data_IF_298888893652
#
_entry.id   IF_298888893652
#
_cell.length_a   1.000
_cell.length_b   1.000
_cell.length_c   1.000
_cell.angle_alpha   90.00
_cell.angle_beta   90.00
_cell.angle_gamma   90.00
#
_symmetry.space_group_name_H-M   'P 1'
#
loop_
_entity.id
_entity.type
_entity.pdbx_description
1 polymer ?
#
# COMPACT_ATOMS: atom_id res chain seq x y z
N UNK A 1 -7.24 32.54 -3.00
CA UNK A 1 -6.63 31.38 -3.35
C UNK A 1 -7.81 30.02 -3.45
N UNK A 2 -8.26 29.76 -4.13
CA UNK A 2 -9.09 28.49 -3.85
C UNK A 2 -8.64 27.46 -3.64
N UNK A 3 -9.28 26.87 -2.68
CA UNK A 3 -8.23 25.40 -2.02
C UNK A 3 -9.14 24.44 -3.01
N UNK A 4 -8.13 23.56 -3.44
CA UNK A 4 -8.12 22.16 -4.11
C UNK A 4 -9.41 21.31 -3.21
N UNK A 5 -10.49 20.96 -4.09
CA UNK A 5 -11.75 20.22 -3.08
C UNK A 5 -11.06 19.00 -2.42
N UNK A 6 -11.29 18.80 -1.67
CA UNK A 6 -10.64 17.46 -1.04
C UNK A 6 -11.43 16.64 -1.24
N UNK A 7 -10.88 15.48 -2.11
CA UNK A 7 -11.32 14.05 -2.98
C UNK A 7 -12.28 13.38 -1.19
N UNK A 8 -12.93 13.82 -1.16
CA UNK A 8 -14.10 13.30 -0.61
C UNK A 8 -14.90 12.01 -1.33
N UNK A 9 -14.52 10.71 -0.89
CA UNK A 9 -15.10 9.68 -1.52
C UNK A 9 -14.29 9.02 -2.77
N UNK A 10 -13.06 9.29 -2.31
CA UNK A 10 -12.45 8.47 -3.42
C UNK A 10 -11.25 7.35 -2.67
N UNK A 11 -11.44 6.18 -2.96
CA UNK A 11 -10.70 5.10 -2.07
C UNK A 11 -9.33 5.15 -2.21
N UNK A 12 -8.20 5.38 -1.31
CA UNK A 12 -6.96 5.18 -1.36
C UNK A 12 -6.83 3.97 -1.17
N UNK A 13 -5.35 3.69 -1.80
CA UNK A 13 -4.41 1.81 -1.13
C UNK A 13 -3.30 2.11 -1.27
N UNK A 14 -2.65 1.98 -0.28
CA UNK A 14 -1.53 2.07 0.18
C UNK A 14 -0.52 0.61 0.96
N UNK A 15 0.42 0.26 -0.39
CA UNK A 15 1.32 -0.80 0.21
C UNK A 15 2.43 -0.09 0.86
N UNK A 16 3.08 -0.77 2.30
CA UNK A 16 3.85 -0.46 3.04
C UNK A 16 4.74 -1.50 2.32
N UNK A 17 5.99 -1.27 2.43
CA UNK A 17 7.23 -1.94 1.61
C UNK A 17 8.66 -1.51 2.23
N UNK A 18 9.53 -2.45 2.64
CA UNK A 18 10.85 -1.79 3.11
C UNK A 18 11.58 -3.20 3.73
N UNK A 19 12.39 -3.11 4.82
CA UNK A 19 12.90 -4.15 5.73
C UNK A 19 12.77 -4.32 6.61
N UNK A 20 12.59 -4.99 7.12
CA UNK A 20 12.30 -5.33 8.67
C UNK A 20 12.91 -4.18 9.44
N UNK A 21 11.70 -4.03 10.66
CA UNK A 21 12.01 -3.16 11.45
C UNK A 21 12.32 -1.57 11.24
N UNK A 22 12.05 -1.73 10.07
CA UNK A 22 12.11 0.19 9.69
C UNK A 22 10.61 1.22 10.24
N UNK A 23 9.88 0.58 10.88
CA UNK A 23 9.02 1.10 10.98
C UNK A 23 7.09 0.82 10.59
N UNK A 24 7.93 -0.23 9.23
CA UNK A 24 6.62 -0.11 8.46
C UNK A 24 5.21 -0.55 9.35
N UNK A 25 4.60 -1.19 10.34
CA UNK A 25 3.90 -1.32 11.00
C UNK A 25 2.89 -0.30 12.02
N UNK A 26 3.94 0.50 12.46
CA UNK A 26 3.81 1.81 12.94
C UNK A 26 3.23 3.10 12.28
N UNK A 27 4.25 3.21 11.10
CA UNK A 27 3.63 4.06 9.84
C UNK A 27 2.26 3.85 9.43
N UNK A 28 1.99 2.41 9.04
CA UNK A 28 0.35 2.12 8.54
C UNK A 28 -0.65 2.04 9.87
N UNK A 29 -0.25 1.99 11.57
CA UNK A 29 -1.39 2.77 12.29
C UNK A 29 -1.31 4.20 12.33
N UNK A 30 0.01 5.23 11.87
CA UNK A 30 -0.21 6.67 11.95
C UNK A 30 -1.15 6.79 11.14
N UNK A 31 -1.11 6.33 9.68
CA UNK A 31 -1.88 6.37 8.40
C UNK A 31 -3.75 6.27 8.99
N UNK A 32 -3.65 5.22 9.71
CA UNK A 32 -4.94 5.01 9.95
C UNK A 32 -5.75 5.36 11.22
N UNK A 33 -4.48 6.35 12.09
CA UNK A 33 -5.00 7.01 13.16
C UNK A 33 -5.34 5.56 14.13
N UNK A 34 -5.07 4.48 14.20
CA UNK A 34 -5.29 3.44 15.18
C UNK A 34 -4.24 2.58 14.99
N UNK A 35 -4.02 1.82 16.11
CA UNK A 35 -3.53 0.15 16.43
C UNK A 35 -4.48 -0.36 15.88
N UNK A 36 -3.77 -0.32 14.41
CA UNK A 36 -4.06 -1.76 13.52
C UNK A 36 -3.45 -2.56 13.34
N UNK A 37 -1.94 -2.56 13.06
CA UNK A 37 -0.69 -3.52 13.26
C UNK A 37 -0.38 -3.81 14.39
N UNK A 38 0.47 -5.15 14.75
CA UNK A 38 1.29 -5.57 15.90
C UNK A 38 2.83 -4.50 15.38
N UNK A 39 2.64 -3.74 16.25
CA UNK A 39 4.28 -2.99 16.27
C UNK A 39 5.20 -3.33 17.48
N UNK A 40 5.14 -4.29 18.50
CA UNK A 40 5.86 -4.33 19.35
C UNK A 40 7.32 -4.70 19.04
N UNK A 41 8.01 -4.05 19.52
CA UNK A 41 9.71 -4.04 19.62
C UNK A 41 9.90 -5.52 20.07
N UNK A 42 10.49 -6.21 19.10
CA UNK A 42 11.06 -7.65 19.60
C UNK A 42 12.19 -8.14 18.71
N UNK A 43 12.67 -9.16 18.99
CA UNK A 43 13.83 -9.59 18.56
C UNK A 43 13.68 -10.38 16.93
N UNK A 44 12.38 -10.79 16.72
CA UNK A 44 12.17 -11.41 15.64
C UNK A 44 11.64 -10.40 15.01
N UNK A 45 11.24 -11.09 13.28
CA UNK A 45 10.68 -9.79 12.25
C UNK A 45 9.00 -10.52 13.52
N UNK A 46 7.83 -9.49 13.25
CA UNK A 46 6.59 -9.22 13.78
C UNK A 46 5.67 -10.03 12.52
N UNK A 47 5.54 -8.83 11.33
CA UNK A 47 5.01 -9.13 10.30
C UNK A 47 5.76 -10.49 9.24
N UNK A 48 5.04 -11.29 9.15
CA UNK A 48 5.32 -12.48 8.35
C UNK A 48 4.46 -12.95 7.35
N UNK A 49 3.47 -12.19 7.09
CA UNK A 49 2.00 -12.33 6.38
C UNK A 49 1.42 -10.77 5.95
N UNK A 50 1.19 -10.63 4.83
CA UNK A 50 0.60 -9.51 4.40
C UNK A 50 -1.00 -9.36 4.94
N UNK A 51 -1.07 -8.36 5.57
CA UNK A 51 -2.12 -7.75 6.14
C UNK A 51 -3.07 -6.85 5.61
N UNK A 52 -4.05 -6.46 5.35
CA UNK A 52 -4.77 -5.43 4.99
C UNK A 52 -5.81 -4.42 6.19
N UNK A 53 -5.66 -3.35 6.35
CA UNK A 53 -6.41 -2.57 7.39
C UNK A 53 -7.04 -1.30 6.78
N UNK A 54 -8.42 -1.25 7.21
CA UNK A 54 -9.21 0.18 6.46
C UNK A 54 -9.67 0.73 7.42
N UNK A 55 -9.84 2.31 7.30
CA UNK A 55 -10.38 3.14 7.79
C UNK A 55 -10.44 4.23 7.17
N UNK A 56 -11.71 4.92 7.74
CA UNK A 56 -11.80 6.59 6.97
C UNK A 56 -11.29 7.56 7.90
N UNK A 57 -10.19 7.98 7.09
CA UNK A 57 -9.09 9.01 7.31
C UNK A 57 -9.13 10.37 6.76
N UNK A 58 -9.70 11.94 7.69
CA UNK A 58 -9.53 13.07 7.09
C UNK A 58 -11.25 12.89 6.18
N UNK A 59 -12.28 12.11 6.07
CA UNK A 59 -13.15 12.12 4.77
C UNK A 59 -12.61 11.63 3.84
N UNK A 60 -12.02 10.54 3.64
CA UNK A 60 -10.66 9.84 2.90
C UNK A 60 -11.23 8.11 3.12
N UNK A 61 -11.85 7.31 2.44
CA UNK A 61 -11.45 5.83 2.86
C UNK A 61 -10.07 5.28 2.36
N UNK A 62 -9.50 5.00 3.48
CA UNK A 62 -7.85 4.29 2.94
C UNK A 62 -7.73 2.89 3.54
N UNK A 63 -7.39 2.29 2.20
CA UNK A 63 -6.57 1.15 2.77
C UNK A 63 -5.11 0.44 2.57
N UNK A 64 -4.72 0.33 4.05
CA UNK A 64 -2.95 0.04 4.48
C UNK A 64 -2.79 -1.47 4.00
N UNK A 65 -1.95 -1.77 3.64
CA UNK A 65 -1.60 -3.16 3.65
C UNK A 65 -0.10 -3.14 4.24
N UNK A 66 -0.13 -3.74 5.75
CA UNK A 66 1.80 -4.15 5.89
C UNK A 66 2.25 -5.08 5.31
N UNK A 67 3.10 -4.93 5.07
CA UNK A 67 4.02 -6.80 4.67
C UNK A 67 5.59 -6.86 5.46
N UNK A 68 5.57 -8.31 4.91
CA UNK A 68 6.76 -8.86 5.63
C UNK A 68 8.27 -7.51 4.98
N UNK A 69 9.03 -8.19 5.61
CA UNK A 69 10.42 -7.34 4.99
C UNK A 69 11.22 -7.65 3.61
N UNK A 70 11.33 -6.80 2.67
CA UNK A 70 11.40 -6.83 1.11
C UNK A 70 13.16 -8.36 1.38
N UNK A 71 13.93 -7.93 2.53
CA UNK A 71 14.87 -8.92 2.84
C UNK A 71 14.48 -9.97 4.49
N UNK A 72 13.51 -10.86 4.48
CA UNK A 72 12.95 -11.34 5.20
C UNK A 72 14.55 -12.14 6.02
N UNK A 73 14.74 -12.31 7.21
CA UNK A 73 15.32 -13.78 8.07
C UNK A 73 14.39 -14.88 8.04
N UNK A 74 13.35 -14.42 8.13
CA UNK A 74 12.60 -15.93 8.18
C UNK A 74 12.08 -16.30 6.83
N UNK A 75 11.88 -15.36 5.75
CA UNK A 75 11.04 -16.06 4.58
C UNK A 75 12.22 -15.81 3.30
N UNK A 76 12.18 -16.96 2.36
CA UNK A 76 12.59 -16.96 1.37
C UNK A 76 12.31 -16.26 0.62
N UNK A 77 13.30 -15.96 -0.58
CA UNK A 77 13.19 -14.59 -1.63
C UNK A 77 11.30 -14.65 -2.59
N UNK A 78 11.41 -16.36 -2.47
CA UNK A 78 10.11 -16.89 -2.97
C UNK A 78 8.73 -16.30 -2.16
N UNK A 79 9.00 -16.73 -1.07
CA UNK A 79 7.76 -16.26 0.07
C UNK A 79 7.74 -14.99 0.04
N UNK A 80 8.44 -13.91 0.06
CA UNK A 80 8.66 -12.73 0.06
C UNK A 80 7.89 -11.85 -1.10
N UNK A 81 8.43 -12.77 -2.45
CA UNK A 81 7.51 -12.64 -3.90
C UNK A 81 5.83 -13.10 -3.98
N UNK A 82 5.67 -14.39 -2.92
CA UNK A 82 4.41 -14.39 -2.77
C UNK A 82 3.71 -13.70 -1.79
N UNK A 83 3.98 -13.32 -0.63
CA UNK A 83 3.47 -11.99 -0.08
C UNK A 83 3.61 -10.76 -0.91
N UNK A 84 4.15 -10.29 -1.70
CA UNK A 84 4.07 -8.98 -2.43
C UNK A 84 2.95 -9.37 -3.43
N UNK A 85 2.90 -10.77 -4.08
CA UNK A 85 1.49 -10.63 -5.04
C UNK A 85 0.50 -10.98 -4.11
N UNK A 86 0.08 -11.21 -2.92
CA UNK A 86 -0.48 -11.23 -1.64
C UNK A 86 -0.79 -10.00 -1.84
N UNK A 87 0.15 -9.00 -1.33
CA UNK A 87 -0.69 -8.02 -1.13
C UNK A 87 -1.09 -6.81 -2.48
N UNK A 88 -0.58 -7.19 -3.43
CA UNK A 88 -1.28 -6.47 -4.77
C UNK A 88 -2.56 -6.69 -4.87
N UNK A 89 -2.94 -8.27 -4.70
CA UNK A 89 -4.51 -9.33 -4.21
C UNK A 89 -5.37 -8.21 -3.44
N UNK A 90 -5.22 -7.73 -2.41
CA UNK A 90 -5.47 -7.29 -1.00
C UNK A 90 -5.72 -5.76 -1.88
N UNK A 91 -5.34 -5.08 -2.29
CA UNK A 91 -5.07 -3.99 -2.85
C UNK A 91 -5.92 -3.88 -4.40
N UNK A 92 -6.58 -4.65 -4.76
CA UNK A 92 -7.19 -4.94 -6.28
C UNK A 92 -8.02 -3.47 -6.54
N UNK A 93 -8.09 -2.65 -7.43
CA UNK A 93 -7.87 -3.00 -8.91
C UNK A 93 -6.11 -2.96 -8.70
N UNK A 94 -5.61 -2.63 -7.81
CA UNK A 94 -3.90 -2.21 -8.04
C UNK A 94 -3.73 -0.84 -6.70
N UNK A 95 -2.31 -1.30 -5.94
CA UNK A 95 -2.56 0.12 -5.22
C UNK A 95 -2.01 1.39 -5.65
N UNK A 96 -2.20 2.43 -5.35
CA UNK A 96 -2.39 4.01 -5.92
C UNK A 96 -0.85 4.12 -5.81
N UNK A 97 0.02 3.78 -4.46
CA UNK A 97 1.48 4.21 -3.69
C UNK A 97 2.04 3.29 -3.28
N UNK A 98 2.93 2.63 -3.42
CA UNK A 98 4.08 1.86 -2.65
C UNK A 98 4.76 3.03 -1.47
N UNK A 99 4.49 2.43 -0.54
CA UNK A 99 5.77 4.04 0.52
C UNK A 99 7.08 3.08 1.20
N UNK A 100 7.47 3.21 0.66
CA UNK A 100 8.82 2.69 0.77
C UNK A 100 9.57 3.08 1.86
N UNK A 101 9.82 2.24 3.02
CA UNK A 101 9.63 3.11 4.49
C UNK A 101 11.25 2.67 4.65
N UNK A 102 12.01 3.64 5.06
CA UNK A 102 13.26 3.51 5.40
C UNK A 102 13.45 4.63 6.87
N UNK A 103 14.20 3.97 7.22
CA UNK A 103 14.92 4.66 9.11
C UNK A 103 15.48 5.90 9.15
N UNK A 104 15.60 7.00 9.55
CA UNK A 104 15.85 8.20 9.14
C UNK A 104 16.89 8.10 10.18
N UNK A 105 18.42 8.32 9.20
CA UNK A 105 19.77 8.46 9.74
C UNK A 105 20.22 6.98 9.40
N UNK A 106 19.73 6.16 8.89
CA UNK A 106 19.93 4.83 8.46
C UNK A 106 20.09 4.60 7.10
N UNK A 107 20.75 4.50 6.05
CA UNK A 107 20.54 3.66 5.10
C UNK A 107 21.68 2.73 4.85
N UNK A 108 21.09 1.34 4.40
CA UNK A 108 21.90 0.45 4.22
C UNK A 108 21.96 -0.21 2.87
N UNK A 109 23.06 -0.77 2.37
CA UNK A 109 23.12 -1.74 0.74
C UNK A 109 22.19 -2.16 1.13
N UNK A 110 21.36 -2.91 1.87
CA UNK A 110 19.96 -3.35 1.59
C UNK A 110 19.08 -2.37 1.45
N UNK A 111 18.70 -1.68 1.89
CA UNK A 111 17.90 -0.16 1.71
C UNK A 111 17.80 0.15 0.25
N UNK A 112 19.55 0.23 -0.20
CA UNK A 112 19.81 0.97 -1.66
C UNK A 112 19.29 -0.25 -2.69
N UNK A 113 18.90 -1.43 -2.32
CA UNK A 113 18.45 -2.62 -3.54
C UNK A 113 16.77 -2.79 -3.06
N UNK A 114 16.46 -1.97 -1.94
CA UNK A 114 14.98 -1.73 -1.82
C UNK A 114 14.15 -2.18 -3.02
N UNK A 115 14.16 -1.09 -3.55
CA UNK A 115 13.70 -0.54 -4.81
C UNK A 115 13.83 -1.39 -6.08
N UNK A 116 15.57 -2.02 -6.27
CA UNK A 116 15.21 -2.52 -7.28
C UNK A 116 14.43 -4.38 -6.91
N UNK A 117 15.13 -4.29 -5.66
CA UNK A 117 13.77 -5.58 -5.64
C UNK A 117 12.17 -5.94 -5.50
N UNK A 118 11.75 -4.51 -5.33
CA UNK A 118 10.18 -4.38 -5.88
C UNK A 118 9.95 -4.40 -8.06
N UNK A 119 11.33 -3.73 -8.25
CA UNK A 119 11.13 -3.78 -9.61
C UNK A 119 10.98 -5.48 -10.49
N UNK A 120 11.95 -6.16 -9.91
CA UNK A 120 12.53 -7.48 -9.60
C UNK A 120 11.27 -8.64 -9.58
N UNK A 121 10.51 -8.37 -8.18
CA UNK A 121 9.35 -9.30 -7.99
C UNK A 121 7.73 -8.75 -8.50
N UNK A 122 8.31 -7.47 -9.01
CA UNK A 122 7.14 -6.73 -9.91
C UNK A 122 7.19 -6.77 -11.31
N UNK A 123 7.44 -5.59 -11.40
CA UNK A 123 7.13 -4.74 -12.74
C UNK A 123 8.55 -3.56 -12.69
N UNK A 124 9.37 -2.64 -13.53
CA UNK A 124 9.80 -1.52 -13.51
C UNK A 124 9.04 -0.55 -13.69
N UNK A 125 7.19 -0.55 -13.90
CA UNK A 125 6.64 0.74 -13.46
C UNK A 125 6.30 0.79 -11.93
N UNK A 126 6.53 -0.18 -10.96
CA UNK A 126 6.25 -0.35 -9.68
C UNK A 126 7.53 1.48 -9.35
N UNK A 127 8.22 2.08 -9.88
CA UNK A 127 8.99 3.03 -9.69
C UNK A 127 8.41 4.03 -9.64
N UNK A 128 7.20 4.25 -10.38
CA UNK A 128 6.55 5.48 -10.68
C UNK A 128 5.46 5.48 -9.62
N UNK A 129 5.09 4.80 -8.92
CA UNK A 129 4.19 4.47 -7.48
C UNK A 129 4.71 4.84 -6.19
N UNK A 130 6.26 4.29 -6.50
CA UNK A 130 6.73 4.77 -4.65
C UNK A 130 7.02 5.95 -4.56
N UNK A 131 6.95 5.97 -3.51
CA UNK A 131 7.36 7.28 -2.76
C UNK A 131 8.44 6.90 -1.39
N UNK A 132 9.20 7.48 -1.17
CA UNK A 132 9.99 6.98 -0.12
C UNK A 132 9.64 7.55 1.22
N UNK A 133 8.87 6.89 2.32
CA UNK A 133 9.01 7.33 3.65
C UNK A 133 10.00 7.08 4.86
N UNK A 134 10.57 7.85 5.23
CA UNK A 134 11.31 8.22 6.55
C UNK A 134 10.05 7.79 7.94
N UNK A 135 10.82 7.11 8.59
CA UNK A 135 10.58 6.96 9.84
C UNK A 135 11.22 7.49 10.59
N UNK A 136 10.81 7.45 11.98
CA UNK A 136 12.31 8.22 13.30
C UNK A 136 12.37 9.18 12.78
N UNK A 137 11.18 10.25 12.57
CA UNK A 137 11.20 11.82 12.41
C UNK A 137 10.96 12.63 13.81
N UNK A 138 11.31 11.88 14.82
CA UNK A 138 11.29 12.28 16.04
C UNK A 138 12.84 12.59 16.39
N UNK A 139 13.79 12.24 15.34
CA UNK A 139 15.42 12.13 15.54
C UNK A 139 15.61 13.32 14.41
N UNK A 140 14.64 14.44 13.84
CA UNK A 140 15.12 15.48 13.25
C UNK A 140 15.46 16.70 14.07
N UNK A 141 15.35 16.62 15.51
CA UNK A 141 15.16 17.56 16.66
C UNK A 141 16.82 19.04 16.48
N UNK A 142 15.32 20.11 15.47
CA UNK A 142 16.29 21.11 15.64
C UNK A 142 17.26 21.52 14.77
N UNK A 143 18.60 19.87 14.51
CA UNK A 143 19.33 20.33 13.82
C UNK A 143 19.72 19.37 12.95
N UNK A 144 19.04 18.29 11.93
CA UNK A 144 19.01 17.95 10.85
C UNK A 144 17.97 18.36 10.17
N UNK A 145 17.81 18.91 9.10
CA UNK A 145 17.15 19.18 8.02
C UNK A 145 17.38 18.32 6.87
N UNK A 146 15.93 17.82 6.88
CA UNK A 146 15.56 16.72 6.24
C UNK A 146 15.91 16.96 4.71
N UNK A 147 16.21 18.19 4.00
CA UNK A 147 16.75 18.19 2.97
C UNK A 147 18.17 18.12 2.69
N UNK A 148 18.83 18.62 3.84
CA UNK A 148 20.16 18.37 4.15
C UNK A 148 20.47 16.87 4.15
N UNK A 149 19.85 15.93 4.76
CA UNK A 149 19.68 15.03 4.66
C UNK A 149 20.23 13.81 3.84
N UNK A 150 18.87 14.39 2.86
CA UNK A 150 18.77 13.72 1.56
C UNK A 150 20.45 14.01 0.34
N UNK A 151 20.12 15.39 0.62
CA UNK A 151 21.57 16.01 -0.08
C UNK A 151 23.15 15.63 -0.20
N UNK A 152 22.98 14.99 1.15
CA UNK A 152 24.23 14.87 1.57
C UNK A 152 24.75 12.82 0.93
N UNK A 153 23.85 12.78 1.04
CA UNK A 153 23.86 10.91 0.51
C UNK A 153 23.34 10.70 -0.84
N UNK A 154 24.22 10.18 -1.86
CA UNK A 154 24.17 9.87 -3.31
C UNK A 154 23.33 9.16 -4.00
N UNK A 155 23.58 8.05 -2.04
CA UNK A 155 22.69 6.78 -2.70
C UNK A 155 21.27 7.08 -2.38
N UNK A 156 21.31 8.23 -1.61
CA UNK A 156 19.93 8.48 -1.15
C UNK A 156 19.12 9.21 -2.51
N UNK A 157 19.90 10.57 -3.10
CA UNK A 157 19.54 11.16 -4.06
C UNK A 157 19.10 10.27 -5.40
N UNK A 158 20.17 8.98 -5.42
CA UNK A 158 19.42 7.81 -6.51
C UNK A 158 18.48 7.18 -6.34
N UNK A 159 18.28 6.98 -5.55
CA UNK A 159 16.77 6.28 -4.89
C UNK A 159 15.71 7.12 -4.93
N UNK A 160 15.71 8.53 -4.78
CA UNK A 160 14.64 9.59 -5.30
C UNK A 160 14.43 9.38 -6.77
N UNK A 161 15.75 9.64 -7.51
CA UNK A 161 15.51 9.72 -8.84
C UNK A 161 15.12 8.79 -9.71
N UNK A 162 15.34 7.49 -8.66
CA UNK A 162 14.76 6.37 -9.42
C UNK A 162 12.95 5.91 -8.69
N UNK A 163 12.58 6.82 -8.50
CA UNK A 163 11.31 6.83 -7.59
C UNK A 163 10.29 7.81 -8.59
N UNK A 164 8.97 8.01 -7.43
CA UNK A 164 8.86 9.08 -7.85
C UNK A 164 8.98 10.49 -7.66
N UNK A 165 10.49 10.38 -7.14
CA UNK A 165 11.13 11.88 -6.69
C UNK A 165 10.76 12.27 -5.18
N UNK A 166 9.13 11.59 -5.28
CA UNK A 166 9.21 12.52 -4.07
C UNK A 166 9.07 12.02 -2.02
N UNK A 167 9.31 11.94 -1.11
CA UNK A 167 9.13 11.71 -0.02
C UNK A 167 8.65 12.79 1.40
N UNK A 168 8.16 11.72 2.52
CA UNK A 168 7.93 12.19 3.31
C UNK A 168 8.49 11.71 4.62
N UNK A 169 7.84 12.29 5.75
CA UNK A 169 8.93 12.02 7.08
C UNK A 169 8.16 11.91 8.20
N UNK A 170 7.63 10.60 9.09
CA UNK A 170 6.87 10.91 9.89
C UNK A 170 7.44 10.35 11.72
N UNK A 171 7.04 11.13 12.28
CA UNK A 171 7.27 10.69 13.54
C UNK A 171 6.07 10.19 14.13
N UNK A 172 6.39 8.57 14.29
CA UNK A 172 5.13 7.78 14.57
C UNK A 172 5.15 7.43 15.92
N UNK A 173 5.92 8.56 16.79
CA UNK A 173 5.33 8.52 18.27
C UNK A 173 4.07 9.51 18.70
N UNK A 174 4.04 10.13 17.89
CA UNK A 174 3.26 11.74 17.30
C UNK A 174 1.86 10.65 16.43
N UNK A 175 1.04 9.82 17.01
CA UNK A 175 0.21 9.37 16.03
C UNK A 175 -1.05 10.57 15.77
N UNK A 176 -1.47 10.90 16.91
CA UNK A 176 -2.25 12.16 17.12
C UNK A 176 -2.33 13.09 16.42
N UNK A 177 -0.97 13.84 15.77
CA UNK A 177 -0.68 14.53 15.10
C UNK A 177 -1.22 14.39 13.43
N UNK A 178 -2.30 14.42 12.91
CA UNK A 178 -2.65 14.57 12.09
C UNK A 178 -2.01 14.99 11.11
N UNK A 179 -1.71 16.71 11.01
CA UNK A 179 -0.99 17.13 9.83
C UNK A 179 0.18 16.86 9.23
N UNK A 180 1.00 15.43 9.56
CA UNK A 180 1.94 14.65 8.76
C UNK A 180 1.14 13.81 8.03
N UNK A 181 -0.34 13.36 8.40
CA UNK A 181 -1.20 12.65 7.63
C UNK A 181 -1.35 13.23 6.15
N UNK A 182 -2.05 14.06 6.83
CA UNK A 182 -2.88 15.54 5.84
C UNK A 182 -1.72 15.81 4.62
N UNK A 183 -0.47 15.88 4.89
CA UNK A 183 1.04 16.26 3.62
C UNK A 183 1.17 15.16 3.18
N UNK A 184 0.95 13.48 3.78
CA UNK A 184 1.40 12.66 2.91
C UNK A 184 0.44 12.42 2.04
N UNK A 185 -1.09 13.09 1.97
CA UNK A 185 -1.90 12.46 1.33
C UNK A 185 -1.97 13.25 -0.15
N UNK A 186 -1.89 14.66 -0.05
CA UNK A 186 -1.72 15.87 -0.41
C UNK A 186 -0.09 15.34 -1.50
N UNK A 187 0.73 14.68 -0.71
CA UNK A 187 2.00 14.60 -1.91
C UNK A 187 1.25 12.44 -2.68
N UNK A 188 1.02 11.96 -1.79
CA UNK A 188 -0.20 11.17 -2.73
C UNK A 188 -1.08 11.39 -3.85
N UNK A 189 -2.30 12.25 -3.22
CA UNK A 189 -2.74 12.73 -4.52
C UNK A 189 -2.15 13.79 -5.79
N UNK A 190 -0.81 14.18 -5.59
CA UNK A 190 0.07 14.44 -6.79
C UNK A 190 0.52 13.47 -7.20
N UNK A 191 0.89 12.25 -7.07
CA UNK A 191 1.56 11.03 -7.60
C UNK A 191 0.30 9.95 -8.53
N UNK A 192 -1.02 10.02 -8.09
CA UNK A 192 -2.02 9.65 -8.59
C UNK A 192 -2.95 9.85 -8.96
N UNK A 193 -2.79 11.22 -9.51
CA UNK A 193 -3.59 12.42 -10.31
C UNK A 193 -4.95 12.17 -9.29
N UNK A 194 -4.95 12.73 -8.17
CA UNK A 194 -6.31 12.47 -7.15
C UNK A 194 -7.11 11.02 -6.62
N UNK A 195 -6.28 9.96 -7.20
CA UNK A 195 -6.46 8.96 -6.97
C UNK A 195 -6.85 7.70 -8.43
N UNK A 196 -6.81 8.71 -9.30
CA UNK A 196 -7.17 8.13 -10.87
C UNK A 196 -6.47 6.96 -11.10
N UNK A 197 -5.03 7.42 -11.01
CA UNK A 197 -3.72 6.57 -11.36
C UNK A 197 -3.25 5.48 -10.52
N UNK A 198 -3.09 4.15 -10.79
CA UNK A 198 -3.11 3.29 -9.69
C UNK A 198 -1.91 2.39 -10.49
N UNK A 199 -1.06 1.84 -9.69
CA UNK A 199 -0.45 0.45 -10.10
C UNK A 199 -0.58 -0.91 -10.47
N UNK A 200 -0.89 -0.86 -12.33
CA UNK A 200 -1.59 -2.16 -12.51
C UNK A 200 -0.40 -2.96 -12.91
N UNK A 201 -0.53 -3.60 -11.94
CA UNK A 201 0.51 -5.35 -12.02
C UNK A 201 0.60 -5.70 -13.61
N UNK A 202 1.55 -6.21 -14.58
CA UNK A 202 1.61 -7.40 -15.53
C UNK A 202 0.82 -8.49 -14.68
N UNK A 203 -0.07 -8.75 -14.11
CA UNK A 203 -0.63 -10.11 -13.79
C UNK A 203 -1.42 -10.80 -15.30
N UNK A 204 -0.35 -12.00 -15.55
CA UNK A 204 -0.80 -13.36 -16.50
C UNK A 204 -2.43 -13.74 -15.83
N UNK A 205 -2.22 -13.63 -14.60
CA UNK A 205 -3.76 -14.22 -13.58
C UNK A 205 -4.77 -13.21 -13.60
N UNK A 206 -4.59 -11.96 -14.09
CA UNK A 206 -6.03 -11.00 -14.36
C UNK A 206 -6.82 -11.97 -15.76
N UNK A 207 -5.87 -12.81 -16.59
CA UNK A 207 -7.12 -13.58 -17.82
C UNK A 207 -7.74 -14.13 -16.56
N UNK A 208 -7.69 -14.94 -15.97
CA UNK A 208 -8.55 -15.96 -15.34
C UNK A 208 -8.97 -15.11 -14.26
N UNK A 209 -8.85 -14.33 -13.76
CA UNK A 209 -9.93 -13.45 -12.35
C UNK A 209 -11.18 -12.86 -13.24
N UNK A 210 -10.43 -11.83 -14.77
CA UNK A 210 -11.02 -10.95 -15.34
C UNK A 210 -12.23 -12.07 -16.14
N UNK A 211 -11.55 -12.88 -16.68
CA UNK A 211 -12.36 -14.66 -17.39
C UNK A 211 -13.14 -14.71 -16.70
N UNK A 212 -12.87 -15.06 -15.20
CA UNK A 212 -13.89 -15.90 -14.23
C UNK A 212 -15.53 -14.40 -13.96
N UNK A 213 -15.00 -13.40 -13.48
CA UNK A 213 -15.83 -12.12 -13.56
C UNK A 213 -16.52 -11.86 -14.65
N UNK A 214 -16.37 -11.92 -15.94
CA UNK A 214 -17.21 -12.26 -17.42
C UNK A 214 -17.55 -13.19 -17.46
N UNK A 215 -17.17 -14.47 -17.05
CA UNK A 215 -18.18 -16.22 -17.53
C UNK A 215 -18.79 -15.91 -16.52
N UNK A 216 -18.75 -15.51 -15.17
CA UNK A 216 -20.15 -15.50 -14.34
C UNK A 216 -20.76 -14.74 -14.53
N UNK A 217 -20.62 -13.48 -14.93
CA UNK A 217 -21.63 -12.39 -15.12
C UNK A 217 -22.42 -12.79 -16.85
N UNK A 218 -21.64 -13.55 -17.60
CA UNK A 218 -22.27 -14.28 -18.67
C UNK A 218 -23.05 -15.00 -18.68
N UNK A 219 -22.91 -16.25 -17.99
CA UNK A 219 -24.14 -16.94 -16.62
C UNK A 219 -24.97 -16.36 -16.29
N UNK A 220 -24.74 -15.27 -15.43
CA UNK A 220 -25.83 -14.88 -14.89
C UNK A 220 -26.88 -14.13 -15.85
N UNK A 221 -26.34 -13.58 -16.64
CA UNK A 221 -26.98 -13.01 -17.86
C UNK A 221 -28.13 -13.57 -18.61
N UNK A 222 -27.29 -14.90 -18.88
CA UNK A 222 -27.80 -16.06 -19.73
C UNK A 222 -29.31 -16.79 -18.82
N UNK A 223 -28.68 -17.01 -17.77
CA UNK A 223 -29.37 -17.72 -16.73
C UNK A 223 -31.03 -16.68 -16.47
N UNK A 224 -30.53 -15.26 -16.05
CA UNK A 224 -31.46 -14.29 -15.83
C UNK A 224 -32.70 -14.21 -17.19
N UNK A 225 -32.01 -15.12 -19.25
CA UNK A 225 -32.37 -14.35 -20.13
C UNK A 225 -33.56 -15.39 -19.75
N UNK A 226 -33.44 -16.58 -19.69
CA UNK A 226 -34.22 -18.05 -19.60
C UNK A 226 -34.88 -17.95 -17.94
N UNK A 227 -34.94 -17.75 -17.16
CA UNK A 227 -35.84 -17.66 -16.27
C UNK A 227 -37.21 -16.40 -16.21
N UNK A 228 -38.00 -16.37 -16.35
CA UNK A 228 -38.98 -15.34 -16.37
C UNK A 228 -39.27 -14.85 -14.70
N UNK A 229 -39.80 -13.22 -14.58
CA UNK A 229 -38.94 -12.42 -13.88
C UNK A 229 -39.58 -12.81 -12.43
N UNK A 230 -40.02 -13.73 -11.93
CA UNK A 230 -40.49 -14.46 -10.44
C UNK A 230 -39.52 -15.54 -10.10
N UNK A 231 -38.71 -16.09 -10.52
CA UNK A 231 -37.62 -16.48 -9.54
C UNK A 231 -36.40 -16.02 -9.05
N UNK A 232 -35.86 -15.04 -9.81
CA UNK A 232 -34.65 -14.49 -9.45
C UNK A 232 -34.09 -13.67 -8.49
N UNK A 233 -35.19 -13.08 -7.37
CA UNK A 233 -34.74 -12.74 -6.19
C UNK A 233 -33.92 -14.09 -5.04
N UNK A 234 -34.97 -15.18 -5.46
CA UNK A 234 -34.12 -16.40 -4.50
C UNK A 234 -32.84 -16.76 -4.78
N UNK A 235 -32.98 -16.42 -6.30
CA UNK A 235 -31.44 -17.21 -6.78
C UNK A 235 -30.35 -16.01 -6.17
N UNK A 236 -30.22 -14.84 -6.64
CA UNK A 236 -29.46 -13.72 -6.35
C UNK A 236 -29.27 -13.77 -4.67
N UNK A 237 -30.59 -14.03 -3.77
CA UNK A 237 -30.15 -13.96 -2.43
C UNK A 237 -29.79 -14.99 -2.17
N UNK A 238 -29.36 -16.62 -2.96
CA UNK A 238 -28.76 -17.20 -2.44
C UNK A 238 -27.28 -17.34 -2.57
N UNK A 239 -26.81 -16.75 -3.79
CA UNK A 239 -25.38 -16.32 -4.07
C UNK A 239 -25.11 -15.41 -3.09
N UNK A 240 -25.87 -14.27 -3.21
CA UNK A 240 -25.30 -13.43 -1.96
C UNK A 240 -24.94 -13.94 -0.67
N UNK A 241 -25.97 -14.68 -0.19
CA UNK A 241 -25.87 -15.54 1.11
C UNK A 241 -24.53 -16.50 1.31
N UNK A 242 -23.78 -17.20 0.06
CA UNK A 242 -23.19 -18.32 -0.56
C UNK A 242 -21.86 -17.66 -0.34
N UNK A 243 -21.71 -16.54 -0.99
CA UNK A 243 -20.64 -15.32 -0.89
C UNK A 243 -20.07 -15.17 0.74
N UNK A 244 -21.44 -14.62 1.05
CA UNK A 244 -21.38 -13.71 2.40
C UNK A 244 -20.30 -15.00 3.58
N UNK A 245 -21.18 -16.50 3.42
CA UNK A 245 -20.72 -17.04 4.35
C UNK A 245 -19.28 -17.84 3.77
N UNK A 246 -18.43 -17.80 2.49
CA UNK A 246 -17.52 -18.27 1.90
C UNK A 246 -16.09 -17.25 1.81
N UNK A 247 -16.34 -16.11 1.53
CA UNK A 247 -15.21 -15.39 1.53
C UNK A 247 -15.31 -13.91 2.28
N UNK A 248 -15.71 -13.90 3.62
CA UNK A 248 -15.35 -13.45 4.80
C UNK A 248 -14.36 -13.98 5.71
#
# INVERSE_FOLDING_TARGET
>A
MAGKPALEGSRLRVVLVGQERVGKSSAGNTILGKKAFDCKISSSPVTLCSQKVEADVQGRRISVVDTPGLFSTRLSINMVKAEMLKALKLSFPGPHVFLLVLQLGRFTKQEQEGLKSLQTMLSPDVSKHTMVLFTYGDRLKNTIDIEKFVSNDNNLKELLKNCCGLYHVFNNEEMDERLQVHELLDKIDSITDGGHLYYQGSFESERSIRIFYVYCWGLTLRVLRQVNYMGIFNIIRFIFTWWETHFE
#
